data_IF_435069596354
#
_entry.id   IF_435069596354
#
_cell.length_a   1.000
_cell.length_b   1.000
_cell.length_c   1.000
_cell.angle_alpha   90.00
_cell.angle_beta   90.00
_cell.angle_gamma   90.00
#
_symmetry.space_group_name_H-M   'P 1'
#
loop_
_entity.id
_entity.type
_entity.pdbx_description
1 polymer ?
#
# COMPACT_ATOMS: atom_id res chain seq x y z
N UNK A 1 -45.73 42.68 64.41
CA UNK A 1 -43.79 43.15 64.15
C UNK A 1 -42.72 41.94 64.45
N UNK A 2 -43.66 40.95 65.71
CA UNK A 2 -41.90 39.94 66.04
C UNK A 2 -42.50 38.87 64.93
N UNK A 3 -42.92 38.73 64.25
CA UNK A 3 -43.34 37.27 62.92
C UNK A 3 -42.99 38.14 61.61
N UNK A 4 -42.47 39.48 61.28
CA UNK A 4 -41.93 40.01 60.41
C UNK A 4 -40.40 40.18 60.73
N UNK A 5 -39.59 40.44 62.07
CA UNK A 5 -38.50 40.31 62.60
C UNK A 5 -37.72 38.88 62.39
N UNK A 6 -38.44 38.02 62.06
CA UNK A 6 -37.99 36.23 62.38
C UNK A 6 -38.20 36.22 60.54
N UNK A 7 -39.25 36.58 60.05
CA UNK A 7 -38.69 36.00 58.55
C UNK A 7 -37.35 37.26 57.31
N UNK A 8 -37.28 38.16 58.64
CA UNK A 8 -36.18 39.33 57.80
C UNK A 8 -34.98 38.25 58.39
N UNK A 9 -34.60 38.03 59.62
CA UNK A 9 -33.66 36.99 59.79
C UNK A 9 -33.14 35.73 59.48
N UNK A 10 -34.11 35.20 58.91
CA UNK A 10 -34.37 33.60 58.03
C UNK A 10 -33.60 34.01 56.63
N UNK A 11 -34.62 35.07 56.21
CA UNK A 11 -34.36 35.22 54.38
C UNK A 11 -32.64 35.88 54.60
N UNK A 12 -32.41 36.63 55.54
CA UNK A 12 -30.75 37.08 55.77
C UNK A 12 -29.80 36.06 55.56
N UNK A 13 -29.98 35.07 56.46
CA UNK A 13 -29.49 33.94 56.74
C UNK A 13 -29.15 33.06 55.73
N UNK A 14 -30.43 32.64 54.69
CA UNK A 14 -30.55 31.99 53.61
C UNK A 14 -29.66 32.67 52.44
N UNK A 15 -29.73 34.25 52.35
CA UNK A 15 -29.47 35.03 51.56
C UNK A 15 -27.58 34.71 51.77
N UNK A 16 -27.31 34.78 53.04
CA UNK A 16 -25.69 34.75 53.31
C UNK A 16 -25.45 33.38 52.61
N UNK A 17 -26.06 32.17 53.48
CA UNK A 17 -25.76 30.85 52.83
C UNK A 17 -25.57 30.38 51.08
N UNK A 18 -26.57 31.08 50.73
CA UNK A 18 -26.78 30.95 49.31
C UNK A 18 -25.22 31.77 48.36
N UNK A 19 -25.03 33.13 49.18
CA UNK A 19 -23.43 33.97 48.86
C UNK A 19 -22.44 32.88 49.14
N UNK A 20 -22.44 32.46 50.27
CA UNK A 20 -20.84 31.36 50.87
C UNK A 20 -21.03 30.57 49.64
N UNK A 21 -22.20 29.43 49.08
CA UNK A 21 -21.88 28.31 48.24
C UNK A 21 -21.83 28.97 47.18
N UNK A 22 -22.12 29.75 46.33
CA UNK A 22 -21.74 30.65 45.05
C UNK A 22 -20.27 30.60 45.00
N UNK A 23 -19.87 31.22 46.05
CA UNK A 23 -18.54 31.85 46.25
C UNK A 23 -17.55 30.40 46.02
N UNK A 24 -17.78 29.56 47.17
CA UNK A 24 -17.19 28.57 46.89
C UNK A 24 -16.83 27.53 45.43
N UNK A 25 -18.24 27.49 45.09
CA UNK A 25 -18.36 26.93 43.43
C UNK A 25 -17.28 27.70 42.54
N UNK A 26 -17.34 29.02 42.77
CA UNK A 26 -16.64 30.07 41.87
C UNK A 26 -15.23 29.86 42.28
N UNK A 27 -14.69 29.64 43.36
CA UNK A 27 -13.43 29.19 44.15
C UNK A 27 -13.23 27.99 43.57
N UNK A 28 -13.76 27.06 43.33
CA UNK A 28 -13.94 25.50 42.72
C UNK A 28 -13.57 25.81 40.96
N UNK A 29 -14.28 26.80 40.60
CA UNK A 29 -14.39 26.67 39.00
C UNK A 29 -12.85 27.36 38.58
N UNK A 30 -12.55 28.52 39.20
CA UNK A 30 -11.09 29.09 38.99
C UNK A 30 -10.37 28.36 39.45
N UNK A 31 -10.04 27.22 40.55
CA UNK A 31 -8.89 26.29 40.72
C UNK A 31 -9.00 25.73 39.76
N UNK A 32 -9.79 25.02 39.41
CA UNK A 32 -9.80 23.91 37.89
C UNK A 32 -9.84 23.93 36.68
N UNK A 33 -9.56 25.32 36.48
CA UNK A 33 -9.77 25.89 35.00
C UNK A 33 -11.30 25.92 34.27
N UNK A 34 -12.37 25.33 35.01
CA UNK A 34 -13.59 24.72 34.23
C UNK A 34 -14.76 25.30 34.71
N UNK A 35 -15.46 25.85 33.72
CA UNK A 35 -16.67 26.47 33.80
C UNK A 35 -17.84 25.63 34.21
N UNK A 36 -17.59 24.13 33.47
CA UNK A 36 -18.55 23.07 33.98
C UNK A 36 -17.68 21.90 34.40
N UNK A 37 -17.88 21.55 35.83
CA UNK A 37 -17.14 21.07 36.53
C UNK A 37 -18.12 19.70 36.40
N UNK A 38 -19.45 20.00 36.76
CA UNK A 38 -20.70 19.01 37.12
C UNK A 38 -21.62 19.06 36.17
N UNK A 39 -22.23 17.53 35.26
CA UNK A 39 -23.28 18.04 34.64
C UNK A 39 -24.19 18.66 35.18
N UNK A 40 -24.54 18.68 36.18
CA UNK A 40 -25.65 19.22 36.78
C UNK A 40 -25.60 21.11 36.40
N UNK A 41 -24.50 21.22 36.14
CA UNK A 41 -24.40 23.00 36.30
C UNK A 41 -24.51 23.54 34.96
N UNK A 42 -24.22 23.05 34.03
CA UNK A 42 -24.85 23.28 32.70
C UNK A 42 -24.91 22.13 32.09
N UNK A 43 -26.01 21.28 31.88
CA UNK A 43 -26.32 19.76 31.25
C UNK A 43 -26.19 20.25 29.58
N UNK A 44 -26.61 21.19 29.10
CA UNK A 44 -26.26 21.21 27.80
C UNK A 44 -24.69 21.68 27.29
N UNK A 45 -23.85 22.62 28.08
CA UNK A 45 -22.96 22.69 27.53
C UNK A 45 -21.62 21.28 27.97
N UNK A 46 -22.33 20.99 29.16
CA UNK A 46 -21.74 19.23 29.61
C UNK A 46 -22.01 18.28 28.40
N UNK A 47 -23.09 18.16 27.64
CA UNK A 47 -22.84 17.21 26.41
C UNK A 47 -22.94 17.62 25.47
N UNK A 48 -22.37 18.96 25.29
CA UNK A 48 -21.04 19.40 23.90
C UNK A 48 -19.88 18.93 24.26
N UNK A 49 -18.84 19.06 25.36
CA UNK A 49 -17.99 18.97 25.96
C UNK A 49 -17.59 17.30 25.50
N UNK A 50 -18.82 16.22 26.07
CA UNK A 50 -18.78 14.93 25.80
C UNK A 50 -18.99 14.71 23.97
N UNK A 51 -19.15 15.44 23.59
CA UNK A 51 -19.65 15.04 22.42
C UNK A 51 -18.14 15.59 21.70
N UNK A 52 -17.72 16.78 21.73
CA UNK A 52 -16.28 16.89 21.55
C UNK A 52 -15.15 15.81 22.00
N UNK A 53 -15.12 15.45 23.23
CA UNK A 53 -14.18 14.45 23.57
C UNK A 53 -14.72 12.96 23.17
N UNK A 54 -15.62 12.69 22.42
CA UNK A 54 -16.07 11.35 21.60
C UNK A 54 -15.40 11.52 20.45
N UNK A 55 -15.31 12.88 19.97
CA UNK A 55 -14.96 12.93 18.66
C UNK A 55 -13.01 12.88 19.01
N UNK A 56 -12.73 13.98 19.71
CA UNK A 56 -10.91 13.00 19.98
C UNK A 56 -11.05 12.18 20.44
N UNK A 57 -11.23 11.55 21.35
CA UNK A 57 -10.93 10.14 20.93
C UNK A 57 -10.92 9.11 19.66
N UNK A 58 -11.97 9.16 19.01
CA UNK A 58 -12.24 8.66 18.07
C UNK A 58 -10.75 9.30 16.59
N UNK A 59 -10.84 10.35 16.80
CA UNK A 59 -9.51 11.08 15.59
C UNK A 59 -8.07 10.27 16.19
N UNK A 60 -8.28 10.06 17.64
CA UNK A 60 -6.59 9.76 17.81
C UNK A 60 -6.44 8.15 18.07
N UNK A 61 -7.61 7.26 17.74
CA UNK A 61 -7.06 5.96 17.28
C UNK A 61 -7.90 6.19 15.78
N UNK A 62 -7.70 6.71 15.40
CA UNK A 62 -7.19 7.50 13.50
C UNK A 62 -6.18 7.14 13.39
N UNK A 63 -5.72 8.19 13.86
CA UNK A 63 -3.97 8.86 13.70
C UNK A 63 -3.25 7.64 14.25
N UNK A 64 -3.70 6.46 15.26
CA UNK A 64 -2.78 5.16 15.39
C UNK A 64 -2.99 4.54 14.37
N UNK A 65 -3.84 3.87 13.43
CA UNK A 65 -4.42 3.36 12.56
C UNK A 65 -3.64 4.24 11.53
N UNK A 66 -3.53 5.47 10.97
CA UNK A 66 -2.61 5.97 10.06
C UNK A 66 -1.09 5.96 10.11
N UNK A 67 -0.43 5.81 11.23
CA UNK A 67 0.72 5.65 11.28
C UNK A 67 1.10 4.11 11.42
N UNK A 68 0.38 3.49 12.04
CA UNK A 68 0.57 1.64 11.45
C UNK A 68 0.86 1.58 10.11
N UNK A 69 -0.12 2.28 9.24
CA UNK A 69 -0.57 1.79 8.01
C UNK A 69 0.46 2.79 6.94
N UNK A 70 1.16 3.93 7.48
CA UNK A 70 2.13 4.76 7.37
C UNK A 70 3.69 3.57 7.10
N UNK A 71 3.75 3.19 8.48
CA UNK A 71 4.63 2.49 8.74
C UNK A 71 4.95 1.73 7.62
N UNK A 72 3.86 0.14 7.36
CA UNK A 72 4.28 -0.54 6.57
C UNK A 72 3.84 -0.20 5.07
N UNK A 73 3.13 1.05 5.01
CA UNK A 73 3.64 1.55 3.46
C UNK A 73 5.18 1.84 2.81
N UNK A 74 5.99 2.27 3.74
CA UNK A 74 6.85 3.14 3.86
C UNK A 74 7.68 2.06 3.84
N UNK A 75 8.21 0.65 4.53
CA UNK A 75 8.59 -0.29 4.46
C UNK A 75 8.29 -1.07 3.78
N UNK A 76 7.15 -1.53 2.66
CA UNK A 76 6.51 -1.60 1.36
C UNK A 76 7.77 -1.25 0.46
N UNK A 77 7.55 0.35 0.33
CA UNK A 77 8.02 1.50 -0.59
C UNK A 77 9.63 0.98 -0.82
N UNK A 78 10.25 1.06 0.84
CA UNK A 78 11.40 0.71 0.71
C UNK A 78 12.09 -0.62 0.23
N UNK A 79 11.13 -1.89 0.76
CA UNK A 79 10.82 -3.32 -0.34
C UNK A 79 11.24 -3.14 -1.82
N UNK A 80 10.18 -2.42 -2.09
CA UNK A 80 10.07 -2.41 -3.83
C UNK A 80 11.56 -1.87 -4.53
N UNK A 81 12.17 -0.89 -3.56
CA UNK A 81 12.98 -0.09 -4.03
C UNK A 81 14.38 -0.89 -4.10
N UNK A 82 14.71 -1.27 -3.26
CA UNK A 82 15.79 -2.87 -3.25
C UNK A 82 15.22 -4.02 -3.72
N UNK A 83 14.22 -4.65 -4.29
CA UNK A 83 13.92 -5.02 -5.15
C UNK A 83 14.05 -4.56 -6.62
N UNK A 84 13.83 -3.79 -7.01
CA UNK A 84 14.15 -3.12 -7.89
C UNK A 84 15.80 -3.21 -8.49
N UNK A 85 16.48 -3.02 -7.46
CA UNK A 85 17.81 -2.48 -7.53
C UNK A 85 18.67 -3.82 -7.81
N UNK A 86 18.34 -4.97 -7.25
CA UNK A 86 18.51 -6.52 -7.44
C UNK A 86 17.98 -6.78 -8.82
N UNK A 87 16.66 -6.35 -9.38
CA UNK A 87 16.35 -6.75 -10.91
C UNK A 87 17.41 -6.20 -11.87
N UNK A 88 17.66 -4.71 -11.45
CA UNK A 88 19.12 -3.70 -12.32
C UNK A 88 20.33 -4.92 -12.59
N UNK A 89 20.20 -5.41 -11.40
CA UNK A 89 21.77 -6.35 -10.97
C UNK A 89 21.42 -7.94 -11.87
N UNK A 90 20.09 -8.21 -12.26
CA UNK A 90 20.06 -9.79 -13.05
C UNK A 90 19.75 -9.05 -13.99
N UNK A 91 18.93 -7.71 -14.57
CA UNK A 91 19.44 -7.43 -16.01
C UNK A 91 21.06 -7.17 -16.66
N UNK A 92 21.91 -6.83 -15.80
CA UNK A 92 22.76 -6.88 -16.16
C UNK A 92 23.67 -7.88 -15.84
N UNK A 93 23.73 -8.99 -15.21
CA UNK A 93 24.17 -10.56 -15.53
C UNK A 93 23.64 -10.87 -16.68
N UNK A 94 22.53 -10.94 -16.97
CA UNK A 94 21.88 -11.08 -18.46
C UNK A 94 22.75 -10.71 -19.52
N UNK A 95 22.55 -9.43 -19.69
CA UNK A 95 23.50 -8.46 -20.56
C UNK A 95 25.04 -9.15 -20.70
N UNK A 96 25.81 -9.43 -19.62
CA UNK A 96 26.71 -10.02 -19.10
C UNK A 96 27.15 -10.86 -19.74
N UNK A 97 25.74 -11.96 -19.56
CA UNK A 97 25.50 -13.72 -20.15
C UNK A 97 25.02 -13.61 -21.34
N UNK A 98 24.69 -12.32 -22.53
CA UNK A 98 24.81 -12.68 -23.85
C UNK A 98 25.91 -12.28 -24.78
N UNK A 99 27.13 -11.94 -23.89
CA UNK A 99 28.03 -12.22 -24.39
C UNK A 99 28.86 -13.59 -25.27
N UNK A 100 28.94 -13.50 -26.34
CA UNK A 100 29.16 -14.51 -27.55
C UNK A 100 30.16 -15.49 -27.40
N UNK A 101 31.72 -14.88 -26.92
CA UNK A 101 32.73 -15.60 -26.57
C UNK A 101 32.94 -15.86 -25.19
N UNK A 102 31.85 -15.76 -24.30
CA UNK A 102 31.75 -16.48 -22.98
C UNK A 102 31.50 -18.12 -23.09
N UNK A 103 32.44 -19.11 -22.02
CA UNK A 103 32.44 -20.37 -22.44
C UNK A 103 30.93 -20.88 -21.48
N UNK A 104 31.06 -22.14 -21.69
CA UNK A 104 29.29 -22.76 -20.54
C UNK A 104 30.26 -22.78 -18.83
N UNK A 105 31.35 -22.44 -18.88
CA UNK A 105 32.12 -22.42 -17.10
C UNK A 105 31.63 -20.83 -16.37
N UNK A 106 31.95 -19.81 -17.49
CA UNK A 106 31.59 -18.50 -17.17
C UNK A 106 30.56 -17.97 -17.33
N UNK A 107 29.28 -18.67 -17.97
CA UNK A 107 27.56 -18.62 -17.86
C UNK A 107 27.19 -19.44 -16.80
N UNK A 108 27.83 -20.72 -16.20
CA UNK A 108 27.49 -21.46 -14.85
C UNK A 108 27.54 -20.38 -13.59
N UNK A 109 29.09 -19.90 -13.66
CA UNK A 109 29.58 -18.63 -12.40
C UNK A 109 28.42 -17.17 -12.23
N UNK A 110 27.88 -16.77 -13.83
CA UNK A 110 26.91 -16.03 -13.90
C UNK A 110 25.54 -16.32 -12.90
N UNK A 111 25.04 -17.55 -13.49
CA UNK A 111 23.77 -18.66 -12.78
C UNK A 111 24.00 -18.59 -11.35
N UNK A 112 24.90 -18.48 -10.95
CA UNK A 112 25.53 -18.45 -9.62
C UNK A 112 25.06 -17.26 -9.03
N UNK A 113 25.61 -16.19 -9.81
CA UNK A 113 25.31 -15.10 -9.31
C UNK A 113 23.69 -14.46 -9.64
N UNK A 114 22.99 -14.51 -10.33
CA UNK A 114 21.54 -14.79 -10.62
C UNK A 114 20.24 -15.35 -8.93
N UNK A 115 21.25 -16.63 -8.68
CA UNK A 115 20.90 -17.58 -7.58
C UNK A 115 21.27 -16.65 -6.46
N UNK A 116 21.80 -16.03 -6.14
CA UNK A 116 22.38 -15.07 -4.99
C UNK A 116 21.00 -13.94 -5.37
N UNK A 117 20.91 -13.22 -6.02
CA UNK A 117 20.02 -12.40 -6.29
C UNK A 117 18.75 -12.95 -6.16
N UNK A 118 18.41 -13.81 -6.77
CA UNK A 118 16.96 -15.04 -6.47
C UNK A 118 16.86 -14.76 -4.97
N UNK A 119 17.96 -15.46 -4.89
CA UNK A 119 17.48 -15.36 -2.98
C UNK A 119 16.98 -14.49 -2.00
N UNK A 120 18.15 -13.23 -2.44
CA UNK A 120 18.02 -11.95 -1.82
C UNK A 120 16.58 -11.22 -2.10
N UNK A 121 16.40 -11.16 -3.38
CA UNK A 121 14.99 -10.90 -3.25
C UNK A 121 13.54 -11.74 -2.89
N UNK A 122 13.69 -13.43 -2.91
CA UNK A 122 12.86 -14.02 -1.45
C UNK A 122 13.03 -13.59 -0.49
N UNK A 123 14.13 -13.10 0.02
CA UNK A 123 13.74 -12.23 1.23
C UNK A 123 13.50 -11.35 1.80
N UNK A 124 13.48 -10.47 0.25
CA UNK A 124 12.89 -9.30 0.60
C UNK A 124 11.22 -9.63 0.59
N UNK A 125 10.69 -10.64 -0.35
CA UNK A 125 9.06 -10.75 -0.91
C UNK A 125 8.76 -11.25 0.95
N UNK A 126 9.15 -11.84 1.54
CA UNK A 126 9.22 -12.07 2.86
C UNK A 126 9.59 -11.38 4.00
N UNK A 127 9.70 -10.28 4.09
CA UNK A 127 10.28 -9.26 4.60
C UNK A 127 9.24 -9.32 5.61
N UNK A 128 9.13 -9.10 6.97
CA UNK A 128 8.45 -8.74 8.23
C UNK A 128 7.61 -7.49 8.49
N UNK A 129 6.95 -7.39 8.96
CA UNK A 129 5.74 -5.79 9.08
C UNK A 129 6.81 -5.56 10.92
N UNK A 130 7.14 -6.55 11.56
CA UNK A 130 7.49 -6.03 12.70
C UNK A 130 6.69 -6.64 13.88
N UNK A 131 5.30 -6.54 13.22
CA UNK A 131 3.99 -6.68 14.07
C UNK A 131 4.27 -8.27 14.53
N UNK A 132 4.59 -9.44 13.61
CA UNK A 132 4.80 -10.65 13.75
C UNK A 132 3.79 -11.18 12.54
N UNK A 133 4.36 -10.27 11.57
CA UNK A 133 3.51 -10.42 9.83
C UNK A 133 4.38 -10.14 8.83
N UNK A 134 4.00 -9.97 7.68
CA UNK A 134 5.10 -9.83 6.66
C UNK A 134 4.05 -8.86 5.83
N UNK A 135 5.10 -7.60 5.33
CA UNK A 135 3.95 -6.97 4.43
C UNK A 135 3.56 -7.05 3.24
N UNK A 136 4.37 -8.24 2.68
CA UNK A 136 3.44 -8.69 1.05
C UNK A 136 2.82 -10.12 1.34
N UNK A 137 2.17 -10.05 2.56
CA UNK A 137 0.92 -11.35 2.81
C UNK A 137 -0.37 -11.06 2.62
N UNK A 138 -0.49 -9.85 1.95
CA UNK A 138 -2.18 -9.74 1.10
C UNK A 138 -2.68 -9.83 3.12
N UNK A 139 -3.81 -10.48 3.21
CA UNK A 139 -4.90 -10.58 4.09
C UNK A 139 -4.14 -10.99 5.29
N UNK A 140 -2.96 -11.32 5.53
CA UNK A 140 -1.93 -11.05 6.52
C UNK A 140 -1.89 -12.95 6.59
N UNK A 141 -0.67 -12.92 7.15
CA UNK A 141 -0.45 -13.95 7.71
C UNK A 141 1.10 -13.99 8.65
N UNK A 142 1.04 -15.04 9.49
CA UNK A 142 1.98 -15.29 10.45
C UNK A 142 2.91 -15.98 9.96
N UNK A 143 3.06 -16.83 8.65
CA UNK A 143 3.86 -17.67 7.91
C UNK A 143 4.42 -16.88 6.97
N UNK A 144 5.49 -17.21 6.37
CA UNK A 144 6.15 -16.35 4.73
C UNK A 144 4.90 -16.36 4.00
N UNK A 145 5.05 -15.48 3.04
CA UNK A 145 3.94 -15.73 2.18
C UNK A 145 4.21 -16.45 0.71
N UNK A 146 6.04 -16.29 0.63
CA UNK A 146 6.30 -16.86 -0.66
C UNK A 146 6.94 -18.33 -0.36
N UNK A 147 6.87 -19.24 -0.43
CA UNK A 147 7.51 -21.00 -0.58
C UNK A 147 8.46 -21.45 -1.52
N UNK A 148 9.89 -21.37 -1.26
CA UNK A 148 10.47 -21.61 -2.38
C UNK A 148 10.08 -23.76 -2.31
N UNK A 149 9.57 -24.04 -3.47
CA UNK A 149 9.45 -25.36 -3.70
C UNK A 149 9.65 -26.20 -4.63
N UNK A 150 10.12 -27.17 -5.36
CA UNK A 150 10.30 -27.99 -6.36
C UNK A 150 10.28 -27.39 -7.53
N UNK A 151 8.93 -26.73 -7.43
CA UNK A 151 7.95 -26.07 -8.97
C UNK A 151 8.44 -24.82 -8.59
N UNK A 152 9.57 -24.70 -8.09
CA UNK A 152 9.47 -22.52 -7.88
C UNK A 152 9.00 -22.05 -6.51
N UNK A 153 9.61 -21.04 -6.72
CA UNK A 153 8.59 -19.90 -5.52
C UNK A 153 7.25 -20.12 -5.76
N UNK A 154 5.90 -20.18 -5.02
CA UNK A 154 4.70 -19.98 -4.86
C UNK A 154 4.08 -18.70 -3.82
N UNK A 155 2.81 -18.25 -4.47
CA UNK A 155 2.69 -17.68 -3.28
C UNK A 155 1.58 -17.97 -2.51
N UNK A 156 1.59 -18.49 -1.00
CA UNK A 156 0.60 -19.04 -0.28
C UNK A 156 -0.07 -17.58 0.23
N UNK A 157 0.00 -17.09 0.53
CA UNK A 157 -0.96 -16.15 0.84
C UNK A 157 -2.33 -16.11 0.40
N UNK A 158 -3.13 -15.38 1.16
CA UNK A 158 -4.44 -14.92 0.65
C UNK A 158 -4.34 -13.40 -0.31
N UNK A 159 -4.53 -13.30 -1.16
CA UNK A 159 -5.00 -11.76 -1.95
C UNK A 159 -5.74 -11.02 -1.55
N UNK A 160 -5.19 -10.05 -1.53
CA UNK A 160 -6.47 -8.40 -0.68
C UNK A 160 -4.94 -7.75 -0.23
N UNK A 161 -6.10 -7.31 0.95
CA UNK A 161 -5.44 -6.53 2.29
C UNK A 161 -5.94 -6.56 3.06
N UNK A 162 -5.03 -6.16 4.46
CA UNK A 162 -5.56 -5.91 5.64
C UNK A 162 -5.68 -4.07 5.93
N UNK A 163 -7.22 -4.23 6.03
CA UNK A 163 -7.62 -2.75 6.57
C UNK A 163 -8.03 -2.77 8.34
N UNK A 164 -7.41 -1.06 8.67
CA UNK A 164 -8.12 -1.02 10.04
C UNK A 164 -9.21 -0.77 9.69
N UNK A 165 -10.32 -1.55 10.98
CA UNK A 165 -11.69 -1.16 10.92
C UNK A 165 -12.15 0.12 11.75
N UNK A 166 -11.44 1.34 11.34
CA UNK A 166 -12.59 2.33 12.00
C UNK A 166 -12.60 3.15 10.52
N UNK A 167 -13.49 4.09 10.69
CA UNK A 167 -14.24 5.27 10.25
C UNK A 167 -13.72 5.46 8.70
N UNK A 168 -12.63 5.44 8.83
CA UNK A 168 -11.31 5.35 7.15
C UNK A 168 -10.26 4.44 7.18
N UNK A 169 -10.77 3.21 6.25
CA UNK A 169 -10.02 2.42 6.17
C UNK A 169 -8.80 2.21 5.72
N UNK A 170 -7.60 2.08 6.36
CA UNK A 170 -6.11 2.26 6.10
C UNK A 170 -5.49 1.21 5.78
N UNK A 171 -5.14 0.64 4.60
CA UNK A 171 -4.05 -0.67 4.76
C UNK A 171 -3.17 -0.64 5.14
N UNK A 172 -2.76 -2.09 5.60
CA UNK A 172 -1.72 -2.23 6.61
C UNK A 172 -1.05 -3.47 6.02
N UNK A 173 -1.05 -3.92 4.52
CA UNK A 173 -0.49 -4.70 3.80
C UNK A 173 -0.18 -4.60 2.50
N UNK A 174 0.69 -5.00 1.53
CA UNK A 174 0.45 -4.53 0.17
C UNK A 174 -0.04 -6.45 -0.40
N UNK A 175 -0.56 -6.41 -1.53
CA UNK A 175 -0.47 -7.60 -2.10
C UNK A 175 0.69 -8.06 -2.90
N UNK A 176 1.04 -9.24 -2.53
CA UNK A 176 2.33 -9.95 -2.91
C UNK A 176 2.15 -10.54 -3.78
N UNK A 177 0.87 -11.00 -3.83
CA UNK A 177 0.49 -11.99 -5.68
C UNK A 177 0.64 -10.72 -6.54
N UNK A 178 -0.50 -9.52 -6.32
CA UNK A 178 -0.17 -8.67 -7.32
C UNK A 178 1.38 -8.27 -7.80
N UNK A 179 1.95 -7.71 -6.57
CA UNK A 179 3.66 -7.23 -6.94
C UNK A 179 4.41 -8.49 -7.35
N UNK A 180 4.47 -9.54 -7.01
CA UNK A 180 5.63 -10.78 -7.37
C UNK A 180 5.50 -11.35 -8.70
N UNK A 181 3.94 -12.12 -8.68
CA UNK A 181 3.24 -12.89 -9.73
C UNK A 181 2.50 -12.55 -11.04
N UNK A 182 2.04 -11.58 -11.11
CA UNK A 182 1.03 -10.80 -11.51
C UNK A 182 1.84 -9.73 -12.72
N UNK A 183 3.13 -9.77 -13.09
CA UNK A 183 3.73 -8.96 -14.15
C UNK A 183 2.56 -9.19 -15.75
N UNK A 184 2.67 -8.13 -16.43
CA UNK A 184 2.33 -8.00 -17.44
C UNK A 184 3.45 -8.54 -18.38
N UNK A 185 3.61 -10.43 -19.06
CA UNK A 185 4.34 -10.92 -19.93
C UNK A 185 4.83 -10.28 -21.70
N UNK A 186 5.45 -10.51 -21.92
CA UNK A 186 5.86 -9.91 -23.37
C UNK A 186 6.26 -8.64 -23.55
N UNK A 187 5.35 -7.63 -24.60
CA UNK A 187 6.02 -6.15 -24.84
C UNK A 187 4.55 -5.90 -24.18
N UNK A 188 4.42 -6.71 -23.24
CA UNK A 188 2.48 -5.35 -22.90
C UNK A 188 1.58 -6.26 -23.75
N UNK A 189 1.32 -6.20 -24.93
CA UNK A 189 0.64 -7.18 -25.61
C UNK A 189 0.46 -8.37 -26.38
N UNK A 190 1.63 -9.15 -26.52
CA UNK A 190 1.50 -10.38 -26.59
C UNK A 190 3.08 -10.86 -26.16
N UNK A 191 2.53 -12.21 -25.63
CA UNK A 191 4.22 -12.45 -25.59
C UNK A 191 4.50 -13.68 -26.94
N UNK A 192 5.74 -13.65 -27.21
CA UNK A 192 6.40 -14.47 -28.08
C UNK A 192 7.28 -15.35 -27.35
N UNK A 193 7.02 -16.83 -27.69
CA UNK A 193 8.49 -17.45 -27.59
C UNK A 193 8.09 -19.03 -27.93
N UNK A 194 8.98 -19.77 -28.23
CA UNK A 194 9.02 -21.22 -28.44
C UNK A 194 7.84 -21.62 -28.28
N UNK A 195 7.00 -22.44 -29.37
CA UNK A 195 5.93 -23.60 -28.95
C UNK A 195 6.44 -24.45 -28.26
N UNK A 196 6.10 -25.16 -28.01
CA UNK A 196 6.75 -26.97 -27.20
C UNK A 196 7.62 -27.20 -27.73
N UNK A 197 8.71 -27.44 -27.40
CA UNK A 197 10.21 -27.65 -27.77
C UNK A 197 9.71 -28.75 -28.39
N UNK A 198 9.81 -28.91 -29.91
CA UNK A 198 10.03 -29.98 -30.73
C UNK A 198 11.36 -30.19 -30.35
N UNK A 199 11.77 -31.36 -29.78
CA UNK A 199 13.22 -32.03 -29.81
C UNK A 199 13.36 -32.63 -31.69
N UNK A 200 14.83 -32.57 -31.80
CA UNK A 200 14.91 -33.34 -32.88
C UNK A 200 15.27 -34.47 -32.66
N UNK A 201 14.40 -35.78 -32.64
CA UNK A 201 14.86 -36.98 -32.41
C UNK A 201 16.04 -37.48 -33.02
N UNK A 202 17.01 -36.78 -33.91
CA UNK A 202 18.07 -37.36 -34.45
C UNK A 202 19.57 -36.71 -34.11
N UNK A 203 19.03 -35.07 -33.15
CA UNK A 203 20.58 -34.50 -32.84
C UNK A 203 20.48 -34.16 -31.52
N UNK A 204 19.41 -34.36 -31.12
CA UNK A 204 19.30 -33.97 -29.27
C UNK A 204 19.02 -33.14 -28.66
N UNK A 205 18.99 -31.87 -29.74
CA UNK A 205 18.92 -30.25 -29.69
C UNK A 205 17.67 -30.28 -29.69
N UNK A 206 17.37 -28.95 -29.02
CA UNK A 206 16.13 -28.07 -29.08
C UNK A 206 16.16 -27.63 -30.80
N UNK A 207 15.27 -27.62 -31.60
CA UNK A 207 15.36 -26.90 -32.68
C UNK A 207 14.92 -25.60 -32.89
N UNK A 208 14.67 -24.82 -32.02
CA UNK A 208 14.34 -23.47 -31.69
C UNK A 208 15.60 -22.14 -32.30
N UNK A 209 14.98 -21.89 -33.33
CA UNK A 209 15.61 -21.04 -34.29
C UNK A 209 15.13 -19.38 -34.33
N UNK A 210 15.85 -18.43 -33.36
CA UNK A 210 15.21 -17.03 -33.47
C UNK A 210 13.62 -16.58 -33.76
N UNK A 211 13.45 -15.65 -32.64
CA UNK A 211 12.30 -14.88 -33.55
C UNK A 211 12.94 -13.53 -32.69
N UNK A 212 12.91 -12.45 -33.88
CA UNK A 212 12.81 -11.07 -33.41
C UNK A 212 11.93 -10.39 -32.55
N UNK A 213 11.57 -10.17 -31.49
CA UNK A 213 10.58 -9.51 -30.69
C UNK A 213 10.01 -8.04 -31.11
N UNK A 214 11.02 -7.81 -32.26
CA UNK A 214 10.26 -6.90 -32.46
C UNK A 214 8.92 -6.57 -33.46
N UNK A 215 8.41 -7.67 -32.90
CA UNK A 215 6.86 -7.35 -33.34
C UNK A 215 5.93 -5.93 -32.78
N UNK A 216 5.46 -5.34 -33.69
CA UNK A 216 4.21 -4.50 -33.61
C UNK A 216 2.81 -4.98 -33.71
N UNK A 217 2.05 -5.12 -32.54
CA UNK A 217 0.72 -5.40 -33.24
C UNK A 217 0.38 -5.10 -31.95
N UNK A 218 -1.12 -4.59 -32.58
CA UNK A 218 -2.34 -4.42 -31.26
C UNK A 218 -3.15 -5.98 -31.42
N UNK A 219 -3.00 -6.78 -30.47
CA UNK A 219 -3.20 -8.11 -30.01
C UNK A 219 -5.18 -7.85 -30.11
N UNK A 220 -5.99 -8.31 -31.36
CA UNK A 220 -6.95 -7.36 -31.79
C UNK A 220 -7.88 -8.17 -31.19
N UNK A 221 -8.19 -9.20 -30.58
CA UNK A 221 -9.07 -10.23 -30.22
C UNK A 221 -8.82 -10.79 -29.01
N UNK A 222 -7.49 -11.44 -28.53
CA UNK A 222 -7.27 -11.83 -27.54
C UNK A 222 -6.81 -13.14 -27.76
N UNK A 223 -6.51 -13.39 -29.22
CA UNK A 223 -6.05 -14.84 -29.62
C UNK A 223 -4.97 -15.09 -29.35
N UNK A 224 -4.48 -16.94 -29.95
CA UNK A 224 -3.11 -17.09 -29.40
C UNK A 224 -3.20 -17.99 -30.90
N UNK A 225 -2.18 -17.40 -31.46
CA UNK A 225 -1.38 -17.87 -32.70
C UNK A 225 -0.43 -18.72 -32.65
N UNK A 226 0.26 -19.40 -33.18
CA UNK A 226 1.08 -20.16 -33.67
C UNK A 226 1.70 -20.35 -35.31
N UNK A 227 3.37 -20.16 -35.91
CA UNK A 227 4.13 -19.88 -36.97
C UNK A 227 4.76 -21.34 -36.88
N UNK A 228 4.42 -21.83 -37.81
CA UNK A 228 5.30 -22.97 -38.68
C UNK A 228 5.79 -22.81 -39.69
N UNK A 229 7.26 -23.05 -39.91
CA UNK A 229 7.94 -22.92 -40.29
C UNK A 229 8.37 -24.39 -40.85
N UNK A 230 8.53 -24.56 -42.17
CA UNK A 230 8.52 -25.77 -43.27
C UNK A 230 9.59 -25.31 -44.66
N UNK A 231 10.28 -26.92 -44.47
CA UNK A 231 10.72 -27.11 -45.99
C UNK A 231 13.03 -26.48 -45.61
N UNK A 232 13.06 -26.67 -46.58
CA UNK A 232 14.47 -26.21 -46.49
C UNK A 232 15.05 -25.00 -47.34
N UNK A 233 16.20 -24.35 -46.35
CA UNK A 233 16.43 -22.95 -47.13
C UNK A 233 16.77 -23.70 -48.37
N UNK A 234 17.02 -22.51 -49.56
CA UNK A 234 16.18 -21.10 -49.46
C UNK A 234 14.79 -21.59 -49.59
N UNK A 235 14.23 -22.20 -49.97
CA UNK A 235 12.61 -22.53 -50.21
C UNK A 235 11.96 -22.67 -48.94
N UNK A 236 12.05 -21.74 -47.80
CA UNK A 236 11.40 -22.27 -47.17
C UNK A 236 9.61 -21.62 -47.17
N UNK A 237 9.02 -21.87 -46.88
CA UNK A 237 7.63 -21.43 -46.42
C UNK A 237 7.05 -21.23 -44.77
N UNK A 238 6.40 -20.33 -44.88
CA UNK A 238 5.82 -19.91 -42.92
C UNK A 238 4.71 -20.15 -43.19
N UNK A 239 3.53 -21.24 -42.49
CA UNK A 239 2.14 -21.08 -42.26
C UNK A 239 2.03 -20.08 -40.31
N UNK A 240 1.32 -18.98 -40.70
CA UNK A 240 0.74 -18.44 -39.46
C UNK A 240 -0.81 -19.23 -39.58
N UNK A 241 -1.09 -19.68 -37.96
CA UNK A 241 -2.00 -20.47 -37.65
C UNK A 241 -2.90 -19.74 -36.28
N UNK A 242 -4.24 -18.68 -36.40
CA UNK A 242 -4.91 -18.85 -35.05
C UNK A 242 -5.35 -20.14 -34.73
N UNK A 243 -4.74 -20.55 -33.10
CA UNK A 243 -4.99 -21.67 -32.85
C UNK A 243 -6.53 -21.25 -31.94
N UNK A 244 -6.71 -20.34 -31.23
CA UNK A 244 -8.32 -19.59 -31.11
C UNK A 244 -9.42 -20.68 -31.81
N UNK A 245 -9.43 -19.93 -33.33
CA UNK A 245 -10.21 -20.58 -34.35
C UNK A 245 -10.15 -21.30 -34.72
N UNK A 246 -8.91 -22.29 -35.33
CA UNK A 246 -8.32 -23.09 -35.85
C UNK A 246 -7.81 -22.94 -37.28
N UNK A 247 -7.62 -21.68 -37.42
CA UNK A 247 -7.87 -21.57 -38.89
C UNK A 247 -6.50 -20.69 -39.85
N UNK A 248 -6.08 -20.37 -40.36
CA UNK A 248 -4.85 -20.16 -41.54
C UNK A 248 -4.90 -18.89 -41.65
N UNK A 249 -4.28 -17.81 -41.01
CA UNK A 249 -4.77 -16.44 -41.19
C UNK A 249 -3.83 -16.07 -42.34
N UNK A 250 -2.33 -16.54 -42.65
CA UNK A 250 -1.17 -16.01 -43.62
C UNK A 250 -0.56 -17.30 -43.76
N UNK A 251 -0.05 -17.33 -45.22
CA UNK A 251 1.07 -18.30 -45.34
C UNK A 251 1.52 -18.10 -46.69
N UNK A 252 3.08 -17.81 -46.71
CA UNK A 252 3.92 -17.44 -47.92
C UNK A 252 5.32 -18.60 -47.87
N UNK A 253 6.12 -17.62 -48.53
CA UNK A 253 7.79 -18.05 -48.80
C UNK A 253 8.41 -17.43 -47.27
N UNK A 254 9.19 -18.14 -46.78
CA UNK A 254 9.96 -18.03 -45.71
C UNK A 254 11.34 -16.91 -45.82
N UNK A 255 11.45 -16.13 -45.94
CA UNK A 255 12.78 -14.96 -45.84
C UNK A 255 13.19 -14.35 -44.38
N UNK A 256 14.48 -14.82 -43.67
CA UNK A 256 14.81 -14.00 -42.94
C UNK A 256 14.96 -12.88 -42.84
N UNK A 257 14.11 -12.52 -41.79
CA UNK A 257 14.46 -10.63 -41.66
C UNK A 257 12.93 -10.31 -42.32
N UNK A 258 12.16 -10.62 -42.86
CA UNK A 258 11.34 -10.38 -43.83
C UNK A 258 9.73 -10.50 -43.00
N UNK A 259 9.04 -8.53 -42.38
CA UNK A 259 7.57 -8.80 -41.47
C UNK A 259 6.78 -9.96 -42.27
N UNK A 260 6.48 -10.77 -41.34
CA UNK A 260 4.89 -11.56 -41.59
C UNK A 260 3.90 -10.54 -41.17
N UNK A 261 3.07 -10.11 -41.81
CA UNK A 261 2.06 -9.90 -41.49
C UNK A 261 0.30 -10.71 -41.53
N UNK A 262 0.01 -10.14 -40.34
CA UNK A 262 -1.60 -11.01 -40.32
C UNK A 262 -2.12 -10.38 -39.11
N UNK A 263 -3.50 -10.56 -39.52
CA UNK A 263 -5.03 -10.24 -38.24
C UNK A 263 -4.28 -9.31 -37.57
N UNK A 264 -3.87 -8.02 -38.49
CA UNK A 264 -2.99 -6.64 -37.64
C UNK A 264 -2.11 -6.74 -37.24
N UNK A 265 -1.54 -7.71 -36.27
CA UNK A 265 0.19 -8.10 -36.44
C UNK A 265 0.89 -7.92 -37.32
N UNK A 266 2.08 -7.49 -36.64
CA UNK A 266 3.29 -7.74 -37.93
C UNK A 266 4.61 -8.00 -37.04
N UNK A 267 5.18 -9.34 -37.36
CA UNK A 267 6.42 -9.45 -36.60
C UNK A 267 7.67 -9.94 -37.63
N UNK A 268 8.83 -10.09 -37.43
CA UNK A 268 9.95 -10.67 -37.90
C UNK A 268 10.81 -11.98 -37.79
N UNK A 269 11.12 -12.66 -38.07
CA UNK A 269 11.40 -13.86 -37.70
C UNK A 269 13.19 -14.05 -38.45
N UNK A 270 14.35 -13.43 -37.23
CA UNK A 270 15.86 -13.25 -38.16
C UNK A 270 16.51 -14.71 -37.37
N UNK A 271 17.37 -14.94 -38.58
CA UNK A 271 18.11 -16.07 -38.49
C UNK A 271 17.79 -17.13 -39.19
N UNK A 272 17.96 -18.28 -39.15
CA UNK A 272 18.20 -19.46 -40.07
C UNK A 272 16.91 -20.50 -40.22
N UNK A 273 15.79 -20.19 -39.51
CA UNK A 273 15.01 -21.56 -38.50
C UNK A 273 15.22 -22.91 -39.52
N UNK A 274 14.87 -23.80 -39.16
CA UNK A 274 15.06 -25.33 -39.39
C UNK A 274 13.65 -25.85 -40.20
N UNK A 275 13.58 -27.15 -40.70
CA UNK A 275 12.14 -27.36 -41.01
C UNK A 275 11.47 -28.07 -39.64
N UNK A 276 10.38 -27.42 -39.34
CA UNK A 276 9.57 -28.21 -38.26
C UNK A 276 9.34 -27.03 -37.17
N UNK A 277 10.31 -25.96 -37.31
CA UNK A 277 10.39 -24.82 -36.51
C UNK A 277 8.71 -24.32 -35.92
N UNK A 278 8.50 -24.31 -34.72
CA UNK A 278 7.48 -23.30 -34.36
C UNK A 278 7.18 -22.47 -33.27
N UNK A 279 6.83 -21.51 -33.92
CA UNK A 279 6.46 -20.40 -32.47
C UNK A 279 5.67 -19.99 -32.53
N UNK A 280 5.18 -19.98 -30.91
CA UNK A 280 3.61 -19.62 -30.14
C UNK A 280 3.75 -17.57 -29.92
N UNK A 281 2.58 -17.08 -30.27
CA UNK A 281 1.99 -15.56 -30.06
C UNK A 281 1.14 -15.70 -29.16
N UNK A 282 1.02 -15.81 -27.94
CA UNK A 282 0.07 -15.43 -26.87
C UNK A 282 -0.30 -14.65 -26.64
N UNK A 283 -1.57 -14.01 -26.43
CA UNK A 283 -2.09 -12.97 -25.46
C UNK A 283 -1.11 -12.88 -24.43
N UNK A 284 -0.45 -11.22 -24.16
CA UNK A 284 0.41 -10.83 -22.83
C UNK A 284 -1.26 -10.93 -21.76
N UNK A 285 -0.87 -11.93 -20.60
CA UNK A 285 -0.81 -12.31 -19.31
C UNK A 285 -0.56 -11.81 -18.29
N UNK A 286 -1.21 -11.55 -17.09
CA UNK A 286 -0.55 -11.19 -15.91
C UNK A 286 -0.83 -12.48 -15.30
N UNK A 287 0.04 -13.21 -15.36
CA UNK A 287 1.01 -14.30 -15.07
C UNK A 287 1.89 -14.63 -14.66
N UNK A 288 3.08 -13.62 -15.61
CA UNK A 288 4.54 -13.88 -15.28
C UNK A 288 4.77 -13.49 -13.87
N UNK A 289 5.63 -14.38 -13.21
CA UNK A 289 6.07 -14.61 -12.34
C UNK A 289 7.70 -14.24 -11.71
N UNK A 290 8.04 -13.15 -11.01
CA UNK A 290 9.13 -12.98 -10.91
C UNK A 290 10.53 -14.33 -10.84
N UNK A 291 10.06 -14.87 -9.57
CA UNK A 291 11.21 -15.97 -9.42
C UNK A 291 10.93 -17.13 -10.19
N UNK A 292 9.87 -17.28 -11.29
CA UNK A 292 9.90 -18.35 -12.78
C UNK A 292 10.85 -17.61 -13.57
N UNK A 293 11.14 -16.46 -13.79
CA UNK A 293 11.67 -15.44 -14.81
C UNK A 293 12.71 -15.99 -14.94
N UNK A 294 13.75 -15.43 -13.38
CA UNK A 294 14.74 -16.37 -12.90
C UNK A 294 15.30 -17.34 -12.90
N UNK A 295 14.55 -17.91 -12.32
CA UNK A 295 14.24 -19.70 -12.13
C UNK A 295 14.85 -20.34 -13.72
N UNK A 296 14.01 -19.93 -14.89
CA UNK A 296 13.99 -20.10 -16.01
C UNK A 296 15.73 -19.34 -16.64
N UNK A 297 16.12 -18.15 -15.99
CA UNK A 297 17.22 -17.50 -16.76
C UNK A 297 18.24 -18.56 -15.73
N UNK A 298 18.42 -19.05 -14.52
CA UNK A 298 19.13 -19.80 -14.10
C UNK A 298 19.52 -21.23 -14.74
N UNK A 299 18.62 -21.76 -15.35
CA UNK A 299 18.22 -23.13 -15.65
C UNK A 299 19.16 -22.93 -17.28
N UNK A 300 18.67 -21.72 -17.94
CA UNK A 300 18.85 -21.75 -19.49
C UNK A 300 20.79 -21.00 -19.19
N UNK A 301 21.48 -20.49 -17.84
CA UNK A 301 22.81 -20.48 -18.01
C UNK A 301 23.41 -21.51 -17.66
N UNK A 302 22.93 -22.39 -16.73
CA UNK A 302 23.34 -23.91 -16.35
C UNK A 302 23.72 -24.84 -17.40
N UNK A 303 22.48 -24.93 -18.55
CA UNK A 303 22.35 -25.82 -19.58
C UNK A 303 23.48 -25.48 -20.24
N UNK A 304 24.38 -26.94 -20.75
CA UNK A 304 25.80 -26.64 -21.09
C UNK A 304 26.00 -26.84 -23.01
N UNK A 305 26.41 -26.60 -23.45
CA UNK A 305 26.44 -27.07 -25.05
C UNK A 305 25.22 -26.37 -25.86
N UNK A 306 24.46 -24.83 -25.78
CA UNK A 306 23.87 -24.42 -26.33
C UNK A 306 24.17 -24.15 -27.24
N UNK A 307 23.56 -23.79 -28.51
CA UNK A 307 24.21 -22.94 -29.57
C UNK A 307 23.84 -21.88 -29.68
N UNK A 308 25.28 -20.64 -30.40
CA UNK A 308 24.80 -19.04 -30.28
C UNK A 308 23.46 -18.75 -30.55
N UNK A 309 22.77 -19.08 -30.90
CA UNK A 309 21.67 -18.56 -31.35
C UNK A 309 20.26 -19.23 -30.23
N UNK A 310 20.53 -20.17 -29.29
CA UNK A 310 19.87 -20.84 -28.09
C UNK A 310 20.06 -19.68 -26.84
N UNK A 311 21.80 -19.28 -26.71
CA UNK A 311 21.54 -18.62 -25.73
C UNK A 311 21.46 -17.17 -26.39
N UNK A 312 21.66 -16.67 -27.35
CA UNK A 312 21.01 -15.00 -28.12
C UNK A 312 19.52 -15.09 -27.26
N UNK A 313 19.01 -15.96 -27.79
CA UNK A 313 17.04 -15.85 -27.57
C UNK A 313 16.89 -16.28 -26.02
N UNK A 314 17.41 -16.91 -25.21
CA UNK A 314 17.19 -17.19 -23.60
C UNK A 314 17.63 -15.65 -23.05
N UNK A 315 18.41 -15.07 -23.74
CA UNK A 315 18.88 -13.94 -22.99
C UNK A 315 18.13 -12.91 -23.49
N UNK A 316 17.61 -12.71 -24.49
CA UNK A 316 16.99 -11.73 -24.81
C UNK A 316 15.28 -12.11 -24.46
N UNK A 317 14.81 -13.31 -23.92
CA UNK A 317 13.11 -13.50 -23.22
C UNK A 317 13.75 -13.17 -22.14
N UNK A 318 14.63 -13.53 -21.40
CA UNK A 318 14.81 -13.07 -19.61
C UNK A 318 14.97 -11.81 -19.62
N UNK A 319 15.81 -10.83 -20.31
CA UNK A 319 15.99 -9.50 -20.16
C UNK A 319 14.57 -8.79 -20.51
N UNK A 320 13.59 -9.71 -21.16
CA UNK A 320 11.99 -8.95 -21.65
C UNK A 320 11.52 -9.28 -20.78
N UNK A 321 11.20 -10.13 -19.45
CA UNK A 321 11.17 -10.83 -18.62
C UNK A 321 10.88 -10.21 -17.33
N UNK A 322 12.46 -9.74 -17.20
CA UNK A 322 12.92 -8.84 -16.20
C UNK A 322 12.64 -7.46 -16.21
N UNK A 323 12.43 -7.17 -17.62
CA UNK A 323 11.89 -5.92 -17.48
C UNK A 323 10.69 -5.05 -17.42
N UNK A 324 9.63 -6.62 -18.11
CA UNK A 324 7.84 -6.72 -17.48
C UNK A 324 8.35 -6.83 -16.01
N UNK A 325 8.36 -7.44 -15.17
CA UNK A 325 8.78 -7.71 -13.60
C UNK A 325 9.30 -6.45 -12.97
N UNK A 326 10.19 -5.73 -13.51
CA UNK A 326 10.41 -4.63 -13.03
C UNK A 326 9.55 -3.33 -13.51
N UNK A 327 8.72 -3.72 -14.71
CA UNK A 327 7.62 -2.38 -14.59
C UNK A 327 6.40 -3.07 -13.63
N UNK A 328 6.04 -3.90 -13.62
CA UNK A 328 5.33 -4.44 -12.44
C UNK A 328 5.49 -3.68 -11.22
N UNK A 329 6.71 -3.94 -10.48
CA UNK A 329 7.27 -3.73 -9.65
C UNK A 329 7.27 -2.41 -9.10
N UNK A 330 7.70 -1.49 -10.24
CA UNK A 330 7.11 0.41 -10.39
C UNK A 330 6.29 0.92 -10.31
N UNK A 331 5.50 -0.03 -10.75
CA UNK A 331 4.14 0.26 -11.23
C UNK A 331 3.43 -0.01 -9.65
N UNK A 332 3.62 -0.99 -8.78
CA UNK A 332 3.44 -1.14 -7.30
C UNK A 332 3.94 -0.11 -6.45
N UNK A 333 5.09 -0.64 -6.68
CA UNK A 333 5.64 1.37 -5.55
C UNK A 333 4.87 2.60 -6.04
N UNK A 334 4.54 2.82 -7.33
CA UNK A 334 3.84 3.99 -7.49
C UNK A 334 2.75 3.89 -6.87
N UNK A 335 1.94 3.02 -6.74
CA UNK A 335 0.92 3.24 -6.13
C UNK A 335 0.66 3.23 -4.60
N UNK A 336 1.99 2.15 -3.88
CA UNK A 336 2.23 2.56 -2.47
C UNK A 336 2.51 4.06 -2.06
N UNK A 337 3.32 4.78 -3.15
CA UNK A 337 3.44 6.05 -3.34
C UNK A 337 2.20 7.02 -3.08
N UNK A 338 1.52 6.80 -3.71
CA UNK A 338 -0.15 7.04 -3.77
C UNK A 338 -0.61 7.26 -2.73
N UNK A 339 -0.66 5.91 -1.89
CA UNK A 339 -1.45 5.76 -0.44
C UNK A 339 -0.36 6.63 0.40
N UNK A 340 0.70 6.29 0.45
CA UNK A 340 1.78 7.39 1.10
C UNK A 340 1.31 9.07 1.20
N UNK A 341 0.87 9.43 -0.06
CA UNK A 341 0.59 11.00 -0.24
C UNK A 341 -1.01 10.75 0.24
N UNK A 342 -1.49 10.01 0.02
CA UNK A 342 -2.87 9.92 0.69
C UNK A 342 -3.24 9.85 2.44
N UNK A 343 -2.49 9.25 2.56
CA UNK A 343 -2.04 9.08 4.30
C UNK A 343 -1.64 10.54 4.72
N UNK A 344 -1.30 11.35 4.34
CA UNK A 344 -0.31 12.04 4.22
C UNK A 344 -1.69 13.58 4.57
N UNK A 345 -2.29 13.74 3.71
CA UNK A 345 -3.86 14.55 3.13
C UNK A 345 -4.67 14.14 5.06
N UNK A 346 -4.72 12.93 4.77
CA UNK A 346 -5.64 12.40 5.68
C UNK A 346 -5.51 12.66 7.13
N UNK A 347 -4.10 12.52 7.44
CA UNK A 347 -3.54 13.32 8.64
C UNK A 347 -3.53 14.57 8.85
N UNK A 348 -3.69 14.80 7.74
CA UNK A 348 -3.87 16.93 8.00
C UNK A 348 -5.20 16.91 8.11
N UNK A 349 -5.94 16.27 7.60
CA UNK A 349 -7.42 16.24 7.74
C UNK A 349 -7.88 15.93 9.34
N UNK A 350 -7.22 14.84 9.75
CA UNK A 350 -7.37 14.26 11.06
C UNK A 350 -6.79 15.48 12.66
N UNK A 351 -5.78 16.09 11.96
CA UNK A 351 -5.31 16.72 13.09
C UNK A 351 -6.14 18.05 12.97
N UNK A 352 -6.68 18.85 11.86
CA UNK A 352 -7.57 19.76 11.74
C UNK A 352 -8.91 19.66 12.53
N UNK A 353 -9.79 18.29 12.61
CA UNK A 353 -10.97 17.89 13.04
C UNK A 353 -10.39 17.52 14.87
N UNK A 354 -9.25 16.86 15.23
CA UNK A 354 -8.83 17.54 16.40
C UNK A 354 -8.98 18.70 16.78
N UNK A 355 -8.23 19.42 16.26
CA UNK A 355 -8.14 21.21 16.65
C UNK A 355 -9.32 21.52 16.92
N UNK A 356 -10.48 21.96 16.02
CA UNK A 356 -11.74 21.64 15.95
C UNK A 356 -12.55 21.65 17.15
N UNK A 357 -12.37 20.18 17.15
CA UNK A 357 -13.18 19.27 18.65
C UNK A 357 -12.79 19.98 19.71
N UNK A 358 -11.02 20.25 20.32
CA UNK A 358 -10.57 20.98 21.20
C UNK A 358 -11.53 22.17 21.36
N UNK A 359 -11.26 23.24 20.14
CA UNK A 359 -11.74 24.48 20.47
C UNK A 359 -13.24 24.12 21.05
N UNK A 360 -14.37 23.22 20.56
CA UNK A 360 -15.91 23.10 20.51
C UNK A 360 -15.71 22.54 22.20
N UNK A 361 -14.75 21.35 22.65
CA UNK A 361 -14.60 21.28 24.14
C UNK A 361 -14.18 21.80 25.06
N UNK A 362 -13.24 23.29 24.54
CA UNK A 362 -13.01 24.41 25.06
C UNK A 362 -13.67 25.60 25.68
N UNK A 363 -14.92 25.92 24.32
CA UNK A 363 -15.35 26.54 24.32
C UNK A 363 -16.88 26.17 24.99
N UNK A 364 -16.91 24.80 25.80
CA UNK A 364 -18.28 24.36 26.07
C UNK A 364 -17.59 24.65 27.71
N UNK A 365 -16.48 23.86 28.14
CA UNK A 365 -15.82 23.67 29.76
C UNK A 365 -15.29 24.39 30.34
N UNK A 366 -14.30 25.41 29.57
CA UNK A 366 -13.42 26.19 30.06
C UNK A 366 -13.98 27.49 30.67
N UNK A 367 -13.25 28.00 31.48
CA UNK A 367 -13.32 28.63 32.51
C UNK A 367 -12.81 30.28 31.65
N UNK A 368 -13.30 31.31 31.02
CA UNK A 368 -12.49 32.74 31.56
C UNK A 368 -12.18 32.97 32.40
N UNK A 369 -10.47 32.61 32.48
CA UNK A 369 -10.12 32.99 33.60
C UNK A 369 -10.35 34.60 34.24
N UNK A 370 -10.15 35.69 33.38
CA UNK A 370 -10.11 37.01 33.47
C UNK A 370 -11.20 37.35 33.89
N UNK A 371 -12.54 36.83 32.86
CA UNK A 371 -14.02 37.13 33.55
C UNK A 371 -14.19 36.55 34.78
N UNK A 372 -13.90 35.34 35.33
CA UNK A 372 -13.95 34.67 36.25
C UNK A 372 -13.06 35.24 37.64
N UNK A 373 -11.89 35.84 37.61
CA UNK A 373 -11.43 36.47 38.44
C UNK A 373 -12.55 37.40 38.98
N UNK A 374 -12.68 38.45 37.79
CA UNK A 374 -13.35 39.41 38.09
C UNK A 374 -14.91 39.02 38.45
N UNK A 375 -15.47 38.16 38.50
CA UNK A 375 -16.64 38.05 38.83
C UNK A 375 -16.21 37.34 40.30
N UNK A 376 -15.58 36.39 40.60
CA UNK A 376 -14.78 36.03 41.80
C UNK A 376 -14.89 37.27 43.09
N UNK A 377 -14.05 38.48 42.62
CA UNK A 377 -14.01 39.90 43.30
C UNK A 377 -14.93 39.99 43.34
N UNK A 378 -16.28 40.32 42.50
CA UNK A 378 -17.46 41.09 42.98
C UNK A 378 -18.28 40.45 43.88
N UNK A 379 -18.04 39.07 43.62
CA UNK A 379 -19.05 38.12 44.62
C UNK A 379 -18.47 38.38 46.12
N UNK A 380 -16.95 38.42 46.30
CA UNK A 380 -16.40 38.10 47.67
C UNK A 380 -16.89 39.54 48.12
N UNK A 381 -16.76 41.03 47.38
CA UNK A 381 -17.21 42.25 48.14
C UNK A 381 -18.30 41.75 48.02
N UNK A 382 -19.44 41.53 47.59
CA UNK A 382 -21.26 41.32 47.70
C UNK A 382 -21.34 40.84 49.22
N UNK A 383 -20.62 39.91 49.37
CA UNK A 383 -20.57 38.95 50.55
C UNK A 383 -19.97 39.29 51.33
N UNK A 384 -19.38 40.37 51.40
CA UNK A 384 -18.54 40.77 52.95
C UNK A 384 -19.03 42.60 52.82
N UNK A 385 -20.03 42.60 52.30
CA UNK A 385 -20.78 43.58 52.61
C UNK A 385 -22.45 43.11 52.86
N UNK A 386 -22.73 41.82 52.59
CA UNK A 386 -23.86 41.69 53.12
C UNK A 386 -23.63 40.74 54.36
N UNK A 387 -22.59 40.40 55.08
CA UNK A 387 -22.10 40.46 56.46
C UNK A 387 -22.23 41.75 56.96
N UNK A 388 -21.65 42.70 56.63
CA UNK A 388 -21.82 43.67 57.33
C UNK A 388 -22.97 44.00 57.56
N UNK A 389 -23.90 44.70 56.20
CA UNK A 389 -25.24 44.67 56.95
C UNK A 389 -25.86 44.04 57.69
N UNK A 390 -25.55 42.92 57.98
CA UNK A 390 -26.50 41.49 58.42
C UNK A 390 -26.09 42.06 59.94
N UNK A 391 -24.63 42.31 60.18
CA UNK A 391 -24.04 42.87 61.65
C UNK A 391 -24.64 43.93 62.25
N UNK A 392 -24.92 44.90 61.10
CA UNK A 392 -25.82 46.41 61.44
C UNK A 392 -27.29 46.43 61.57
N UNK A 393 -28.22 45.62 61.53
CA UNK A 393 -29.53 44.86 61.18
C UNK A 393 -29.48 44.28 62.74
N UNK A 394 -28.84 43.17 62.69
CA UNK A 394 -28.55 42.82 64.44
C UNK A 394 -27.89 43.98 65.38
N UNK A 395 -27.37 44.79 65.61
CA UNK A 395 -27.23 45.88 66.38
C UNK A 395 -28.36 46.24 66.40
N UNK A 396 -29.05 47.15 65.39
CA UNK A 396 -30.50 48.21 65.83
C UNK A 396 -31.14 47.23 66.17
N UNK A 397 -31.70 45.84 66.03
CA UNK A 397 -32.69 45.11 66.93
C UNK A 397 -32.36 44.60 68.25
N UNK A 398 -31.40 44.24 68.71
CA UNK A 398 -31.02 44.77 70.13
C UNK A 398 -31.11 45.82 70.66
N UNK A 399 -30.94 47.11 70.03
CA UNK A 399 -31.42 48.28 70.81
C UNK A 399 -32.75 48.46 71.10
N UNK A 400 -33.73 48.43 69.95
CA UNK A 400 -35.04 48.28 70.01
C UNK A 400 -35.61 47.48 71.17
N UNK A 401 -34.94 46.46 71.41
CA UNK A 401 -35.48 45.02 72.60
C UNK A 401 -34.81 45.78 73.67
N UNK A 402 -33.83 46.70 74.09
CA UNK A 402 -33.46 47.08 75.52
C UNK A 402 -34.02 48.70 75.83
N UNK A 403 -34.74 49.41 74.54
CA UNK A 403 -35.26 50.51 75.01
C UNK A 403 -36.91 50.36 74.79
#
# INVERSE_FOLDING_TARGET
>A
MRLSTANLYDTSIANLQRRQNALQSQQQQLTSGKRIAQASDDPTGAARAERALASIGRVEANQRALEASRNSMTLAESALGDANELLQQARETMVSAGNASYSDAERKSLATKLQGIRDQLLAIANRPDGAGGYIFSGQGSASPPFLDQADGVSYVGVAGSIQTGNLDNFQLTVDGRGAWEQAVGGNGSFETGPSAVVIDATTGKPTVQLIDPAATAANGGGHDYRIDVAGTAPSQTYTLTDQTVGSVVTSGAFKAGQAISGDGMAFTIAGAPADGDAFAITGARSDTKLFSVLDKAIVDLNTPLRTSVQVSQGNTLALRDIEAVMGNLQSMRSQVGERLNNLDGTETRLAALKQYSEEERSAAQDLDMVQGISDFQNQQSGYDTALKTYAMVQKMSLFQYLT
#
